data_IF_416793414818
#
_entry.id   IF_416793414818
#
_cell.length_a   1.000
_cell.length_b   1.000
_cell.length_c   1.000
_cell.angle_alpha   90.00
_cell.angle_beta   90.00
_cell.angle_gamma   90.00
#
_symmetry.space_group_name_H-M   'P 1'
#
loop_
_entity.id
_entity.type
_entity.pdbx_description
1 polymer ?
#
# COMPACT_ATOMS: atom_id res chain seq x y z
N UNK A 1 -13.32 -1.92 13.14
CA UNK A 1 -12.14 -2.10 11.62
C UNK A 1 -12.10 -0.73 10.47
N UNK A 2 -11.50 -0.29 10.54
CA UNK A 2 -11.04 0.82 9.78
C UNK A 2 -10.41 0.46 8.33
N UNK A 3 -10.89 -0.33 7.91
CA UNK A 3 -10.17 -0.90 6.31
C UNK A 3 -10.70 -1.06 5.28
N UNK A 4 -12.05 -1.27 5.19
CA UNK A 4 -13.05 -0.80 4.72
C UNK A 4 -13.56 0.58 3.89
N UNK A 5 -12.08 1.21 3.96
CA UNK A 5 -12.26 3.04 2.88
C UNK A 5 -11.62 2.48 1.77
N UNK A 6 -12.89 2.62 0.38
CA UNK A 6 -12.59 2.59 -0.40
C UNK A 6 -11.19 3.77 -1.15
N UNK A 7 -10.55 3.12 -1.71
CA UNK A 7 -9.22 3.68 -2.24
C UNK A 7 -10.02 5.00 -3.08
N UNK A 8 -9.75 6.61 -2.88
CA UNK A 8 -9.77 7.66 -3.73
C UNK A 8 -9.78 7.41 -5.09
N UNK A 9 -8.73 6.39 -5.52
CA UNK A 9 -8.40 5.61 -7.04
C UNK A 9 -9.34 4.70 -7.09
N UNK A 10 -10.19 3.99 -6.64
CA UNK A 10 -10.76 3.18 -6.84
C UNK A 10 -12.20 3.09 -7.35
N UNK A 11 -12.65 3.36 -8.57
CA UNK A 11 -14.31 3.85 -9.04
C UNK A 11 -15.18 3.00 -9.15
N UNK A 12 -14.79 1.30 -8.60
CA UNK A 12 -15.60 0.30 -8.62
C UNK A 12 -15.29 -0.55 -7.25
N UNK A 13 -16.63 0.15 -6.61
CA UNK A 13 -16.28 -1.08 -5.04
C UNK A 13 -16.83 -2.06 -5.25
N UNK A 14 -15.64 -3.04 -5.27
CA UNK A 14 -16.51 -4.83 -5.36
C UNK A 14 -15.01 -5.77 -5.64
N UNK A 15 -13.62 -5.79 -6.16
CA UNK A 15 -12.94 -6.81 -6.36
C UNK A 15 -11.34 -6.74 -6.85
N UNK A 16 -10.76 -5.55 -6.70
CA UNK A 16 -9.25 -5.47 -6.96
C UNK A 16 -8.75 -5.02 -6.04
N UNK A 17 -8.68 -4.65 -4.76
CA UNK A 17 -7.75 -4.27 -4.04
C UNK A 17 -7.41 -5.04 -3.07
N UNK A 18 -6.23 -6.09 -3.24
CA UNK A 18 -5.96 -6.63 -2.01
C UNK A 18 -5.14 -6.11 -1.20
N UNK A 19 -5.41 -6.28 0.14
CA UNK A 19 -4.27 -5.60 1.58
C UNK A 19 -2.85 -6.38 1.35
N UNK A 20 -1.92 -5.85 1.41
CA UNK A 20 -0.45 -6.23 1.13
C UNK A 20 -0.02 -5.80 2.51
N UNK A 21 0.91 -6.51 2.81
CA UNK A 21 1.64 -5.75 4.55
C UNK A 21 2.59 -5.92 4.21
N UNK A 22 3.66 -4.73 4.30
CA UNK A 22 4.81 -4.56 4.49
C UNK A 22 5.64 -5.56 5.73
N UNK A 23 7.04 -5.53 5.57
CA UNK A 23 8.17 -6.52 6.76
C UNK A 23 7.95 -5.55 7.85
N UNK A 24 7.81 -4.63 7.69
CA UNK A 24 7.98 -3.21 8.77
C UNK A 24 6.42 -3.43 9.84
N UNK A 25 5.13 -3.91 9.58
CA UNK A 25 3.86 -4.61 9.67
C UNK A 25 3.25 -3.46 9.66
N UNK A 26 3.20 -2.31 8.56
CA UNK A 26 2.14 -1.64 8.33
C UNK A 26 1.41 -2.37 6.95
N UNK A 27 0.27 -2.23 6.53
CA UNK A 27 -0.81 -2.85 5.97
C UNK A 27 -1.39 -1.52 4.71
N UNK A 28 -1.37 -2.03 3.87
CA UNK A 28 -1.84 -0.80 2.51
C UNK A 28 -2.46 -1.82 1.79
N UNK A 29 -3.68 -0.74 0.56
CA UNK A 29 -3.77 -1.15 -0.36
C UNK A 29 -3.06 -1.82 -1.60
N UNK A 30 -2.92 -2.62 -2.10
CA UNK A 30 -2.13 -2.75 -3.34
C UNK A 30 -1.68 -2.01 -3.99
N UNK A 31 -2.87 -0.92 -4.67
CA UNK A 31 -2.42 0.08 -5.36
C UNK A 31 -1.67 1.43 -5.06
N UNK A 32 -2.34 1.80 -3.64
CA UNK A 32 -1.98 2.88 -2.96
C UNK A 32 -0.33 2.58 -2.78
N UNK A 33 0.24 1.85 -1.87
CA UNK A 33 1.70 1.41 -2.31
C UNK A 33 1.75 1.27 -3.15
N UNK A 34 1.79 0.70 -4.48
CA UNK A 34 2.18 0.23 -5.68
C UNK A 34 2.81 1.84 -6.14
N UNK A 35 1.55 2.94 -6.17
CA UNK A 35 1.38 4.02 -6.67
C UNK A 35 2.31 5.02 -6.02
N UNK A 36 2.76 4.83 -4.53
CA UNK A 36 3.83 4.90 -3.51
C UNK A 36 4.85 5.06 -4.20
N UNK A 37 5.12 3.70 -4.22
CA UNK A 37 6.89 2.95 -4.60
C UNK A 37 6.90 3.45 -6.07
N UNK A 38 5.93 3.73 -6.95
CA UNK A 38 6.34 4.39 -8.59
C UNK A 38 6.70 5.53 -8.10
N UNK A 39 6.22 6.69 -7.00
CA UNK A 39 6.62 7.42 -7.32
C UNK A 39 7.94 8.15 -6.56
N UNK A 40 8.34 6.52 -6.28
CA UNK A 40 9.79 6.68 -5.43
C UNK A 40 11.01 6.83 -6.39
N UNK A 41 11.17 7.62 -7.54
CA UNK A 41 12.48 6.87 -8.25
C UNK A 41 13.30 6.28 -7.45
N UNK A 42 14.37 6.51 -6.49
CA UNK A 42 15.79 6.17 -5.82
C UNK A 42 15.76 5.05 -4.53
N UNK A 43 14.25 5.22 -3.90
CA UNK A 43 14.45 4.22 -2.87
C UNK A 43 12.95 3.83 -2.39
N UNK A 44 12.32 2.53 -2.07
CA UNK A 44 11.33 2.24 -1.70
C UNK A 44 11.11 2.16 -0.61
N UNK A 45 10.79 3.38 0.16
CA UNK A 45 10.72 3.24 1.44
C UNK A 45 8.81 3.17 1.92
N UNK A 46 8.83 2.58 3.22
CA UNK A 46 7.32 2.50 3.89
C UNK A 46 6.73 4.29 3.88
N UNK A 47 5.70 4.42 3.42
CA UNK A 47 5.17 5.67 4.43
C UNK A 47 4.87 6.23 5.49
N UNK A 48 4.54 4.93 6.19
CA UNK A 48 4.46 5.43 7.67
C UNK A 48 5.82 5.58 8.44
N UNK A 49 6.90 4.66 8.75
CA UNK A 49 8.17 4.19 9.08
C UNK A 49 9.24 5.10 8.12
N UNK A 50 8.78 4.51 6.95
CA UNK A 50 10.41 5.32 6.19
C UNK A 50 11.33 4.15 6.13
N UNK A 51 11.22 3.13 6.41
CA UNK A 51 11.73 1.97 6.42
C UNK A 51 11.76 1.32 5.07
N UNK A 52 12.86 0.65 4.31
CA UNK A 52 12.84 -0.21 3.00
C UNK A 52 11.14 -0.96 3.18
N UNK A 53 10.64 -0.75 2.41
CA UNK A 53 9.69 -1.10 1.78
C UNK A 53 9.83 -2.87 1.37
N UNK A 54 9.38 -3.69 1.97
CA UNK A 54 9.34 -5.29 1.64
C UNK A 54 8.55 -5.79 1.79
N UNK A 55 7.66 -6.34 0.88
CA UNK A 55 6.52 -7.16 0.85
C UNK A 55 6.49 -8.02 1.81
N UNK A 56 5.41 -8.57 2.29
CA UNK A 56 5.48 -9.71 3.60
C UNK A 56 4.82 -10.26 2.88
N UNK A 57 5.78 -12.02 2.25
CA UNK A 57 4.98 -12.76 1.81
C UNK A 57 3.54 -13.32 3.01
#
# INVERSE_FOLDING_TARGET
MAFDGCCPDCKIPGDDCPLVWGRCSHVFHMHCILKWLNSQLHQQLCPMCRQEWQFKE
#
